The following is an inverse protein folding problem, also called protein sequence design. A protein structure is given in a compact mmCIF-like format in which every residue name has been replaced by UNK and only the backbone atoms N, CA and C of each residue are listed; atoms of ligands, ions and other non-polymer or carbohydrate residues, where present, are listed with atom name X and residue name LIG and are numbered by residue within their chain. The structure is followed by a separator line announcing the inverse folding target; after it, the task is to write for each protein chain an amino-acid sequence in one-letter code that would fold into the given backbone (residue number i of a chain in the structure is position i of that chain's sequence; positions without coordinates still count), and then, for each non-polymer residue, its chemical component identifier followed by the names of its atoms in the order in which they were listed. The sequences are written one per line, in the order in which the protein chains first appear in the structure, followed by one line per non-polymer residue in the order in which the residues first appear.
data_IF_682188984799
#
_entry.id   IF_682188984799
#
_cell.length_a   1.000
_cell.length_b   1.000
_cell.length_c   1.000
_cell.angle_alpha   90.00
_cell.angle_beta   90.00
_cell.angle_gamma   90.00
#
_symmetry.space_group_name_H-M   'P 1'
#
loop_
_entity.id
_entity.type
_entity.pdbx_description
1 polymer ?
#
# COMPACT_ATOMS: atom_id res chain seq x y z
N UNK A 1 10.19 26.86 -12.84
CA UNK A 1 10.51 26.00 -11.88
C UNK A 1 9.36 25.08 -11.51
N UNK A 2 9.72 23.63 -11.38
CA UNK A 2 9.54 22.29 -11.36
C UNK A 2 8.63 22.38 -9.61
N UNK A 3 7.58 22.12 -9.78
CA UNK A 3 7.44 22.09 -8.34
C UNK A 3 7.60 20.39 -8.18
N UNK A 4 8.11 20.32 -6.67
CA UNK A 4 8.38 19.38 -5.81
C UNK A 4 6.97 18.84 -5.09
N UNK A 5 6.85 18.30 -6.17
CA UNK A 5 5.51 17.07 -5.12
C UNK A 5 5.88 15.99 -4.76
N UNK A 6 5.69 16.03 -3.15
CA UNK A 6 5.50 15.02 -2.21
C UNK A 6 5.21 14.45 -2.47
N UNK A 7 5.23 12.69 -2.94
CA UNK A 7 4.60 11.98 -2.73
C UNK A 7 4.34 11.18 -1.36
N UNK A 8 3.51 10.26 -0.57
CA UNK A 8 3.45 9.51 0.24
C UNK A 8 2.59 8.32 -0.19
N UNK A 9 2.87 6.86 0.10
CA UNK A 9 2.88 6.06 -0.01
C UNK A 9 1.76 5.22 1.03
N UNK A 10 1.44 4.06 1.32
CA UNK A 10 0.43 3.77 3.08
C UNK A 10 1.56 3.35 3.51
N UNK A 11 1.69 3.05 4.57
CA UNK A 11 2.94 2.62 6.01
C UNK A 11 4.97 3.17 6.10
N UNK A 12 4.55 4.15 4.53
CA UNK A 12 5.90 5.23 4.14
C UNK A 12 5.78 6.30 4.18
N UNK A 13 6.73 6.56 4.93
CA UNK A 13 6.88 8.04 4.85
C UNK A 13 7.24 8.94 3.45
N UNK A 14 7.21 8.72 1.96
CA UNK A 14 7.76 8.70 1.06
C UNK A 14 8.32 10.08 1.69
N UNK A 15 9.52 10.92 0.70
CA UNK A 15 10.02 12.48 0.66
C UNK A 15 10.83 12.85 -0.38
N UNK A 16 10.70 11.94 -1.66
CA UNK A 16 11.50 12.98 -2.71
C UNK A 16 12.90 12.62 -2.49
N UNK A 17 14.14 11.93 -2.97
CA UNK A 17 15.48 11.87 -2.89
C UNK A 17 15.87 13.38 -2.17
N UNK A 18 16.20 14.12 -1.39
CA UNK A 18 16.52 15.17 -1.01
C UNK A 18 17.96 14.66 -0.31
N UNK A 19 19.56 15.00 -0.77
CA UNK A 19 20.64 14.99 0.14
C UNK A 19 20.68 15.75 1.03
N UNK A 20 20.94 14.35 2.58
CA UNK A 20 21.07 14.88 3.85
C UNK A 20 19.92 15.42 4.50
N UNK A 21 18.63 14.83 4.95
CA UNK A 21 17.77 14.53 5.72
C UNK A 21 17.95 13.23 6.12
N UNK A 22 17.56 13.43 7.76
CA UNK A 22 17.40 12.24 9.02
C UNK A 22 16.78 10.88 8.36
N UNK A 23 16.95 9.91 8.33
CA UNK A 23 16.04 8.16 8.14
C UNK A 23 14.61 9.02 8.92
N UNK A 24 13.55 8.07 7.88
CA UNK A 24 12.09 8.45 8.33
C UNK A 24 12.27 7.31 9.70
N UNK A 25 12.98 6.10 9.48
CA UNK A 25 13.38 5.19 11.14
C UNK A 25 13.79 6.27 12.10
N UNK A 26 14.85 7.60 11.93
CA UNK A 26 14.79 8.04 12.52
C UNK A 26 14.31 9.19 13.59
N UNK A 27 13.08 9.96 12.60
CA UNK A 27 12.12 10.96 12.91
C UNK A 27 11.00 10.02 13.40
N UNK A 28 10.70 8.66 13.16
CA UNK A 28 9.56 7.79 13.53
C UNK A 28 10.23 7.02 14.83
N UNK A 29 11.35 7.14 15.48
CA UNK A 29 11.92 6.48 16.32
C UNK A 29 11.69 8.05 17.22
N UNK A 30 12.13 9.24 16.85
CA UNK A 30 12.64 10.23 17.26
C UNK A 30 10.96 10.90 17.38
N UNK A 31 9.93 10.81 17.06
CA UNK A 31 8.48 10.64 17.33
C UNK A 31 7.61 9.72 18.20
N UNK A 32 8.96 8.95 18.88
CA UNK A 32 8.02 7.94 19.52
C UNK A 32 7.04 8.08 20.26
N UNK A 33 5.74 7.06 20.25
CA UNK A 33 4.38 7.21 20.23
C UNK A 33 3.97 8.50 21.28
N UNK A 34 3.04 8.77 21.17
CA UNK A 34 1.54 9.56 21.87
C UNK A 34 1.36 9.06 23.12
N UNK A 35 1.89 8.77 24.25
CA UNK A 35 1.04 8.36 25.42
C UNK A 35 -0.07 8.23 24.85
N UNK A 36 -1.09 7.32 25.80
CA UNK A 36 -2.48 7.27 25.62
C UNK A 36 -3.10 8.52 25.80
N UNK A 37 -3.00 9.22 26.51
CA UNK A 37 -3.44 10.68 27.08
C UNK A 37 -3.02 11.68 25.78
N UNK A 38 -2.10 11.61 25.05
CA UNK A 38 -1.18 12.83 24.07
C UNK A 38 -2.13 12.14 22.53
N UNK A 39 -2.76 10.88 22.17
CA UNK A 39 -3.58 10.62 21.68
C UNK A 39 -4.90 11.16 20.78
N UNK A 40 -5.16 12.30 20.61
CA UNK A 40 -6.23 12.77 19.41
C UNK A 40 -7.59 11.53 19.76
N UNK A 41 -8.77 11.95 19.97
CA UNK A 41 -9.97 11.41 20.38
C UNK A 41 -10.11 10.00 18.92
N UNK A 42 -10.18 11.22 17.53
CA UNK A 42 -10.70 10.55 16.53
C UNK A 42 -9.48 10.84 15.24
N UNK A 43 -8.79 10.57 14.46
CA UNK A 43 -8.20 10.87 12.93
C UNK A 43 -9.05 10.15 11.99
N UNK A 44 -8.98 11.59 10.81
CA UNK A 44 -9.71 10.91 9.68
C UNK A 44 -8.47 10.96 8.46
N UNK A 45 -8.43 10.68 8.06
CA UNK A 45 -7.02 10.77 6.85
C UNK A 45 -7.44 10.34 5.32
N UNK A 46 -9.17 10.29 4.89
CA UNK A 46 -9.66 10.18 4.14
C UNK A 46 -9.24 11.27 2.70
N UNK A 47 -9.13 12.29 3.03
CA UNK A 47 -9.31 13.44 2.72
C UNK A 47 -7.36 13.25 2.45
N UNK A 48 -6.53 12.17 2.09
CA UNK A 48 -5.59 12.27 1.70
C UNK A 48 -5.60 10.78 0.96
N UNK A 49 -6.65 10.67 0.87
CA UNK A 49 -6.36 9.41 0.08
C UNK A 49 -7.30 9.45 -1.29
N UNK A 50 -7.30 8.26 -2.13
CA UNK A 50 -7.82 8.39 -3.47
C UNK A 50 -9.32 7.49 -3.25
N UNK A 51 -10.08 7.44 -4.42
CA UNK A 51 -11.54 6.94 -4.30
C UNK A 51 -10.88 5.61 -4.11
N UNK A 52 -12.14 4.75 -3.57
CA UNK A 52 -11.49 3.68 -3.35
C UNK A 52 -12.08 2.84 -4.77
N UNK A 53 -10.97 1.63 -4.70
CA UNK A 53 -10.40 1.17 -6.06
C UNK A 53 -11.14 0.04 -5.94
N UNK A 54 -11.72 -0.81 -6.79
CA UNK A 54 -11.91 -1.80 -7.04
C UNK A 54 -10.91 -3.18 -7.83
N UNK A 55 -10.66 -3.73 -6.97
CA UNK A 55 -9.62 -4.73 -7.53
C UNK A 55 -9.93 -5.98 -8.34
N UNK A 56 -11.22 -6.31 -8.77
CA UNK A 56 -11.73 -7.18 -9.84
C UNK A 56 -11.65 -8.47 -8.72
N UNK A 57 -11.55 -9.34 -10.17
CA UNK A 57 -11.12 -10.75 -9.64
C UNK A 57 -9.80 -11.59 -9.52
N UNK A 58 -8.80 -10.53 -9.88
CA UNK A 58 -7.31 -10.46 -9.62
C UNK A 58 -6.84 -10.89 -8.11
N UNK A 59 -5.21 -11.20 -7.61
CA UNK A 59 -4.93 -10.97 -6.50
C UNK A 59 -4.46 -10.18 -6.34
N UNK A 60 -4.88 -8.60 -6.81
CA UNK A 60 -3.80 -7.82 -6.76
C UNK A 60 -4.00 -6.65 -5.21
N UNK A 61 -4.92 -7.27 -4.28
CA UNK A 61 -4.81 -6.20 -2.95
C UNK A 61 -3.67 -6.01 -2.52
N UNK A 62 -2.68 -5.97 -2.24
CA UNK A 62 -1.84 -5.73 -1.32
C UNK A 62 -1.22 -4.33 -2.78
N UNK A 63 -1.05 -4.76 -3.80
CA UNK A 63 -0.97 -3.89 -4.85
C UNK A 63 -1.86 -2.28 -4.71
N UNK A 64 -3.45 -2.59 -4.56
CA UNK A 64 -4.80 -1.85 -4.06
C UNK A 64 -3.93 -0.90 -3.48
N UNK A 65 -3.92 -1.75 -1.69
CA UNK A 65 -3.60 -1.35 -0.52
C UNK A 65 -2.28 -0.57 -0.86
N UNK A 66 -1.21 -0.14 -1.35
CA UNK A 66 -0.33 0.75 -1.21
C UNK A 66 -0.64 1.55 -2.02
N UNK A 67 -1.35 1.65 -3.31
CA UNK A 67 -1.41 2.61 -4.55
C UNK A 67 -2.32 3.79 -3.92
N UNK A 68 -3.29 3.33 -2.88
CA UNK A 68 -4.65 4.48 -2.52
C UNK A 68 -3.78 5.60 -1.82
N UNK A 69 -2.95 6.52 -2.27
CA UNK A 69 -2.70 7.61 -1.43
C UNK A 69 -2.55 9.08 -2.69
N UNK A 70 -2.52 9.80 -2.09
CA UNK A 70 -3.02 11.31 -3.13
C UNK A 70 -2.56 11.36 -4.66
N UNK A 71 -2.19 10.54 -5.28
CA UNK A 71 -2.31 10.21 -6.55
C UNK A 71 -2.58 8.94 -7.50
N UNK A 72 -3.20 9.08 -8.49
CA UNK A 72 -3.45 7.87 -9.18
C UNK A 72 -2.64 7.09 -9.68
N UNK A 73 -1.97 6.15 -8.92
CA UNK A 73 -0.96 5.16 -9.74
C UNK A 73 -1.35 3.74 -10.24
N UNK A 74 -1.02 3.48 -11.33
CA UNK A 74 -1.27 2.13 -11.41
C UNK A 74 -1.20 0.92 -10.47
N UNK A 75 -2.23 0.29 -10.07
CA UNK A 75 -2.01 -0.91 -9.47
C UNK A 75 -1.63 -1.62 -10.22
N UNK A 76 -1.60 -2.12 -11.51
CA UNK A 76 -1.44 -2.98 -12.34
C UNK A 76 0.30 -3.11 -12.56
N UNK A 77 0.36 -1.85 -12.62
CA UNK A 77 1.94 -1.98 -12.64
C UNK A 77 2.63 -2.74 -11.24
N UNK A 78 2.24 -1.57 -10.33
CA UNK A 78 3.10 -2.02 -9.06
C UNK A 78 2.90 -3.83 -8.79
N UNK A 79 1.74 -4.38 -9.16
CA UNK A 79 0.99 -5.64 -9.05
C UNK A 79 1.96 -6.42 -10.26
N UNK A 80 2.55 -6.19 -11.75
CA UNK A 80 3.13 -6.75 -12.12
C UNK A 80 4.84 -6.94 -11.97
N UNK A 81 5.08 -5.96 -11.54
CA UNK A 81 6.35 -5.73 -11.04
C UNK A 81 6.78 -6.75 -10.10
N UNK A 82 5.62 -6.65 -8.65
CA UNK A 82 6.11 -7.51 -7.47
C UNK A 82 5.88 -8.87 -7.68
N UNK A 83 5.51 -9.34 -8.94
CA UNK A 83 5.30 -11.08 -9.15
C UNK A 83 6.98 -11.07 -10.02
N UNK A 84 7.09 -10.01 -10.84
CA UNK A 84 8.58 -10.36 -11.73
C UNK A 84 9.86 -10.24 -11.22
N UNK A 85 9.58 -9.65 -9.74
CA UNK A 85 11.09 -9.37 -9.02
C UNK A 85 11.71 -10.58 -8.47
N UNK A 86 10.78 -11.60 -8.19
CA UNK A 86 10.82 -12.89 -7.79
C UNK A 86 10.56 -13.89 -8.37
N UNK A 87 10.90 -13.83 -10.04
CA UNK A 87 10.28 -15.20 -10.95
C UNK A 87 11.06 -14.91 -11.96
N UNK A 88 12.54 -14.90 -12.16
CA UNK A 88 13.56 -14.58 -13.28
C UNK A 88 13.17 -15.16 -14.33
N UNK A 89 12.32 -16.78 -14.25
CA UNK A 89 11.57 -17.43 -15.60
C UNK A 89 10.64 -17.06 -16.29
N UNK A 90 10.74 -15.77 -16.52
CA UNK A 90 9.61 -15.07 -17.45
C UNK A 90 8.08 -15.77 -17.45
N UNK A 91 7.79 -16.15 -16.81
CA UNK A 91 6.44 -16.86 -16.51
C UNK A 91 5.44 -15.80 -15.47
N UNK A 92 4.86 -15.01 -15.65
CA UNK A 92 4.10 -14.55 -14.66
C UNK A 92 2.64 -14.73 -14.79
N UNK A 93 1.96 -15.19 -13.63
CA UNK A 93 0.95 -15.84 -13.67
C UNK A 93 0.25 -14.84 -12.05
N UNK A 94 -1.44 -14.42 -12.68
CA UNK A 94 -1.98 -14.44 -11.02
C UNK A 94 -1.79 -15.13 -9.84
N UNK A 95 -0.88 -14.64 -9.10
CA UNK A 95 -0.73 -15.79 -7.91
C UNK A 95 -1.00 -14.96 -6.37
N UNK A 96 -1.22 -13.77 -6.54
CA UNK A 96 -1.10 -12.37 -5.77
C UNK A 96 0.10 -11.63 -5.61
N UNK A 97 0.63 -11.26 -4.51
CA UNK A 97 1.88 -10.85 -4.19
C UNK A 97 1.85 -10.20 -2.77
N UNK A 98 3.47 -10.48 -1.62
CA UNK A 98 3.22 -10.20 -0.52
C UNK A 98 3.06 -8.48 -0.35
N UNK A 99 2.98 -7.54 0.92
CA UNK A 99 2.62 -6.30 1.09
C UNK A 99 4.54 -6.23 0.89
N UNK A 100 5.33 -6.90 0.90
CA UNK A 100 7.20 -6.90 0.97
C UNK A 100 7.32 -6.75 -0.23
N UNK A 101 6.63 -7.74 -1.40
CA UNK A 101 7.07 -7.68 -2.68
C UNK A 101 6.66 -6.32 -3.37
N UNK A 102 5.51 -6.13 -2.61
CA UNK A 102 4.57 -4.69 -3.56
C UNK A 102 5.64 -3.24 -2.80
N UNK A 103 6.04 -3.35 -1.90
CA UNK A 103 7.06 -2.43 -1.48
C UNK A 103 8.52 -2.39 -2.31
N UNK A 104 9.11 -3.54 -2.02
CA UNK A 104 10.08 -3.89 -3.37
C UNK A 104 9.79 -3.18 -4.75
N UNK A 105 8.87 -3.62 -5.39
CA UNK A 105 8.78 -2.80 -6.33
C UNK A 105 8.41 -1.49 -6.53
N UNK A 106 8.05 -0.37 -5.43
CA UNK A 106 7.42 0.72 -5.59
C UNK A 106 9.18 0.83 -5.50
N UNK A 107 9.85 0.32 -4.28
CA UNK A 107 11.58 1.42 -4.08
C UNK A 107 12.08 1.02 -5.57
N UNK A 108 12.03 -0.06 -5.81
CA UNK A 108 12.57 -0.33 -7.25
C UNK A 108 12.71 0.16 -8.42
N UNK A 109 10.89 0.15 -8.67
CA UNK A 109 10.78 0.84 -9.89
C UNK A 109 9.64 2.35 -9.61
N UNK A 110 9.53 2.26 -8.75
CA UNK A 110 7.73 3.18 -8.35
C UNK A 110 6.89 2.52 -8.77
N UNK A 111 5.95 3.87 -9.92
CA UNK A 111 4.62 3.15 -9.93
C UNK A 111 4.14 4.77 -11.28
N UNK A 112 3.99 3.86 -12.25
CA UNK A 112 3.17 5.03 -13.55
C UNK A 112 1.90 5.62 -13.35
N UNK A 113 1.36 6.58 -13.28
CA UNK A 113 -0.06 7.04 -13.39
C UNK A 113 -0.95 5.98 -13.91
N UNK A 114 -2.04 5.68 -13.32
CA UNK A 114 -3.39 4.50 -14.00
C UNK A 114 -3.60 4.89 -15.35
N UNK A 115 -3.78 6.43 -15.74
CA UNK A 115 -4.06 7.03 -16.88
C UNK A 115 -2.96 6.51 -18.03
N UNK A 116 -1.59 5.77 -17.78
CA UNK A 116 -0.43 5.59 -18.60
C UNK A 116 -0.54 3.73 -18.83
N UNK A 117 -0.89 3.36 -17.58
CA UNK A 117 -0.77 1.60 -17.33
C UNK A 117 -2.39 1.30 -16.60
N UNK A 118 -3.46 1.82 -17.59
CA UNK A 118 -5.10 1.70 -17.06
C UNK A 118 -5.01 -0.09 -16.28
N UNK A 119 -5.63 -0.08 -15.27
CA UNK A 119 -6.32 -1.51 -14.58
C UNK A 119 -7.22 -2.30 -15.20
N UNK A 120 -7.03 -2.29 -16.48
CA UNK A 120 -7.23 -4.09 -17.60
C UNK A 120 -6.66 -5.26 -17.20
N UNK A 121 -7.57 -5.85 -16.36
CA UNK A 121 -6.83 -7.38 -15.56
C UNK A 121 -6.57 -8.51 -16.73
N UNK A 122 -7.01 -8.01 -18.14
CA UNK A 122 -6.65 -9.05 -19.57
C UNK A 122 -4.52 -8.77 -19.72
N UNK A 123 -4.44 -7.73 -18.82
CA UNK A 123 -2.85 -7.69 -19.21
C UNK A 123 -2.19 -8.00 -17.53
N UNK A 124 -2.70 -8.66 -17.04
CA UNK A 124 -2.31 -8.47 -15.75
C UNK A 124 -1.12 -9.21 -15.58
N UNK A 125 -0.77 -10.02 -16.72
CA UNK A 125 0.31 -10.96 -16.86
C UNK A 125 1.58 -10.54 -17.40
N UNK A 126 1.26 -8.95 -18.42
CA UNK A 126 1.46 -8.55 -19.64
C UNK A 126 2.85 -7.26 -19.11
N UNK A 127 3.49 -7.34 -19.25
CA UNK A 127 4.91 -6.25 -19.16
C UNK A 127 4.19 -5.33 -19.45
N UNK A 128 4.42 -4.16 -18.54
CA UNK A 128 4.12 -2.59 -19.03
C UNK A 128 5.00 -2.26 -20.04
N UNK A 129 4.69 -1.39 -20.77
CA UNK A 129 6.07 -0.53 -22.02
C UNK A 129 6.80 0.10 -21.58
N UNK A 130 7.75 0.10 -22.01
CA UNK A 130 9.44 0.78 -21.16
C UNK A 130 8.61 2.31 -20.97
N UNK A 131 8.13 3.20 -21.72
CA UNK A 131 7.69 4.62 -20.93
C UNK A 131 7.06 5.09 -19.71
N UNK A 132 6.43 3.33 -19.62
CA UNK A 132 5.75 3.37 -18.32
C UNK A 132 6.74 3.25 -17.11
N UNK A 133 8.04 2.80 -17.38
CA UNK A 133 9.21 2.20 -16.14
C UNK A 133 9.59 4.23 -15.91
N UNK A 134 10.10 4.23 -17.01
CA UNK A 134 10.41 5.57 -17.36
C UNK A 134 9.40 7.10 -16.82
N UNK A 135 8.25 6.63 -16.86
CA UNK A 135 7.34 7.27 -15.58
C UNK A 135 7.43 7.14 -14.19
N UNK A 136 7.58 5.85 -14.57
CA UNK A 136 7.43 5.06 -12.38
C UNK A 136 8.67 6.08 -11.64
N UNK A 137 9.80 6.21 -12.28
CA UNK A 137 10.63 6.40 -11.78
C UNK A 137 10.96 7.70 -10.74
N UNK A 138 10.00 8.56 -11.36
CA UNK A 138 9.39 9.79 -10.59
C UNK A 138 8.69 9.73 -9.12
N UNK A 139 7.52 8.32 -9.13
CA UNK A 139 7.28 8.25 -8.25
C UNK A 139 7.43 7.06 -7.26
N UNK A 140 8.66 6.84 -6.67
CA UNK A 140 9.54 6.09 -6.03
C UNK A 140 9.23 5.76 -4.59
N UNK A 141 9.30 5.02 -4.04
CA UNK A 141 8.79 5.33 -2.51
C UNK A 141 10.56 5.54 -2.13
N UNK A 142 10.73 6.27 -0.98
CA UNK A 142 11.96 6.53 -0.36
C UNK A 142 12.28 5.60 0.92
N UNK A 143 10.90 5.13 1.84
CA UNK A 143 11.34 4.06 3.12
C UNK A 143 10.21 3.55 3.08
N UNK A 144 10.08 2.59 3.68
CA UNK A 144 9.28 1.43 4.25
C UNK A 144 9.18 1.35 5.56
N UNK A 145 8.55 1.16 6.22
CA UNK A 145 8.65 1.44 7.52
C UNK A 145 7.70 0.49 8.50
N UNK A 146 8.22 -1.18 8.99
CA UNK A 146 7.16 -1.86 9.46
C UNK A 146 6.75 -1.24 11.13
N UNK A 147 5.22 -1.37 11.06
CA UNK A 147 4.29 -0.75 12.39
C UNK A 147 4.27 -2.42 13.18
N UNK A 148 4.62 -2.28 14.59
CA UNK A 148 4.03 -3.41 15.05
C UNK A 148 2.86 -3.39 15.60
N UNK A 149 2.27 -4.74 15.40
CA UNK A 149 1.34 -5.25 15.90
C UNK A 149 0.49 -4.40 17.44
N UNK A 150 0.50 -3.40 17.76
CA UNK A 150 0.58 -2.44 19.01
C UNK A 150 -0.49 -1.62 18.80
N UNK A 151 -1.86 -1.58 19.40
CA UNK A 151 -3.15 -0.44 19.01
C UNK A 151 -2.52 1.03 19.56
N UNK A 152 -1.49 0.71 20.42
CA UNK A 152 -0.90 2.20 20.51
C UNK A 152 0.16 2.75 19.78
N UNK A 153 0.73 2.63 18.97
CA UNK A 153 1.96 2.09 17.61
C UNK A 153 0.54 2.71 16.42
N UNK A 154 -0.46 1.49 16.03
CA UNK A 154 -0.79 2.13 14.89
C UNK A 154 -1.72 3.31 14.65
N UNK A 155 -2.39 3.82 16.69
CA UNK A 155 -3.13 4.95 16.35
C UNK A 155 -2.18 5.98 16.28
N UNK A 156 -1.31 6.03 17.22
CA UNK A 156 0.20 6.56 16.74
C UNK A 156 0.47 7.21 15.11
N UNK A 157 0.38 6.18 14.61
CA UNK A 157 1.00 6.39 13.64
C UNK A 157 -0.60 7.13 12.47
N UNK A 158 -1.37 6.80 12.44
CA UNK A 158 -2.48 7.75 11.74
C UNK A 158 -2.48 9.11 12.52
N UNK A 159 -2.38 9.25 13.46
CA UNK A 159 -2.70 10.74 14.54
C UNK A 159 -0.99 11.62 14.00
N UNK A 160 -0.20 10.93 13.83
CA UNK A 160 0.98 11.64 13.03
C UNK A 160 0.50 11.94 11.16
N UNK A 161 -0.82 11.36 10.57
CA UNK A 161 -0.97 11.57 9.25
C UNK A 161 -0.37 10.34 8.81
N UNK A 162 0.38 9.61 8.84
CA UNK A 162 0.35 8.13 8.32
C UNK A 162 -0.18 7.14 7.94
N UNK A 163 -1.26 6.76 6.68
CA UNK A 163 -1.96 6.04 6.73
C UNK A 163 -1.34 4.79 6.91
N UNK A 164 -1.66 3.58 7.13
CA UNK A 164 -0.67 1.80 6.43
C UNK A 164 -1.49 0.76 6.55
N UNK A 165 -0.73 -0.07 5.63
CA UNK A 165 -1.11 -1.31 4.79
C UNK A 165 -0.94 -2.56 5.65
N UNK A 166 -1.75 -3.43 5.81
CA UNK A 166 -1.81 -4.73 6.92
C UNK A 166 -2.45 -5.73 6.00
N UNK A 167 -2.24 -6.93 6.57
CA UNK A 167 -2.73 -7.75 6.21
C UNK A 167 -4.06 -8.46 6.62
N UNK A 168 -5.06 -8.86 6.46
CA UNK A 168 -5.83 -9.76 7.52
C UNK A 168 -6.50 -11.10 6.73
N UNK A 169 -6.47 -12.46 8.05
CA UNK A 169 -7.20 -13.04 7.19
C UNK A 169 -9.03 -13.08 7.30
N UNK A 170 -9.60 -13.01 6.23
CA UNK A 170 -10.81 -12.95 6.04
C UNK A 170 -11.64 -14.51 6.48
N UNK A 171 -13.04 -14.34 7.25
CA UNK A 171 -13.60 -15.38 7.30
C UNK A 171 -15.24 -14.97 7.05
N UNK A 172 -16.17 -15.66 7.45
CA UNK A 172 -17.15 -15.47 6.22
C UNK A 172 -18.14 -14.41 7.03
N UNK A 173 -17.78 -14.27 8.31
CA UNK A 173 -18.59 -13.05 9.36
C UNK A 173 -18.39 -11.77 8.58
N UNK A 174 -16.73 -11.65 8.24
CA UNK A 174 -16.75 -10.48 7.39
C UNK A 174 -17.67 -9.69 6.18
N UNK A 175 -18.40 -10.32 5.34
CA UNK A 175 -19.54 -10.21 5.02
C UNK A 175 -20.57 -9.58 5.71
N UNK A 176 -20.48 -9.61 7.04
CA UNK A 176 -21.55 -8.66 7.72
C UNK A 176 -20.99 -7.43 8.24
N UNK A 177 -20.02 -6.92 7.56
CA UNK A 177 -19.14 -5.21 7.56
C UNK A 177 -20.07 -4.80 6.57
N UNK A 178 -21.14 -4.98 5.48
CA UNK A 178 -21.68 -4.70 4.60
C UNK A 178 -22.52 -3.76 5.04
N UNK A 179 -22.74 -4.21 6.34
CA UNK A 179 -24.39 -3.48 6.86
C UNK A 179 -23.91 -2.31 7.51
N UNK A 180 -22.99 -2.10 7.97
CA UNK A 180 -22.54 -0.55 9.00
C UNK A 180 -20.62 -0.13 9.01
N UNK A 181 -20.38 -0.81 8.03
CA UNK A 181 -18.67 -0.57 8.36
C UNK A 181 -17.88 -1.49 9.31
N UNK A 182 -18.58 -2.50 10.24
CA UNK A 182 -17.93 -2.88 11.54
C UNK A 182 -17.79 -4.36 10.78
N UNK A 183 -16.41 -4.75 11.05
CA UNK A 183 -15.87 -6.08 11.07
C UNK A 183 -15.86 -6.79 12.23
N UNK A 184 -16.78 -8.01 12.15
CA UNK A 184 -16.69 -8.66 13.42
C UNK A 184 -15.73 -9.48 13.72
N UNK A 185 -15.77 -9.66 14.95
CA UNK A 185 -14.69 -10.63 15.39
C UNK A 185 -14.97 -12.47 15.03
N UNK A 186 -14.14 -13.40 14.14
CA UNK A 186 -14.59 -14.51 13.51
C UNK A 186 -14.76 -15.39 15.18
N UNK A 187 -15.76 -16.56 14.66
CA UNK A 187 -15.95 -17.44 15.38
C UNK A 187 -14.72 -18.24 15.76
N UNK A 188 -14.93 -19.34 17.00
CA UNK A 188 -13.92 -20.20 16.60
C UNK A 188 -13.96 -21.41 15.67
N UNK A 189 -15.16 -21.06 15.35
CA UNK A 189 -15.43 -22.45 14.38
C UNK A 189 -15.36 -22.35 13.22
N UNK A 190 -15.01 -20.90 12.58
CA UNK A 190 -14.93 -20.28 11.36
C UNK A 190 -13.75 -20.74 10.52
N UNK A 191 -13.68 -21.21 9.61
CA UNK A 191 -12.86 -21.49 8.51
C UNK A 191 -12.53 -20.20 7.79
N UNK A 192 -11.01 -19.83 8.13
CA UNK A 192 -10.88 -18.95 6.75
C UNK A 192 -10.97 -18.79 5.95
N UNK A 193 -11.17 -17.90 4.88
CA UNK A 193 -11.10 -17.83 3.12
C UNK A 193 -9.80 -18.31 3.28
N UNK A 194 -9.65 -18.78 1.35
CA UNK A 194 -8.37 -18.83 1.10
C UNK A 194 -7.87 -17.98 0.52
N UNK A 195 -8.82 -16.92 0.06
CA UNK A 195 -8.27 -15.10 -0.63
C UNK A 195 -8.73 -14.22 -0.13
N UNK A 196 -7.49 -13.46 0.49
CA UNK A 196 -7.29 -11.97 0.84
C UNK A 196 -5.90 -11.92 1.04
N UNK A 197 -5.45 -10.56 1.11
CA UNK A 197 -3.94 -10.44 1.48
C UNK A 197 -2.72 -11.05 2.01
N UNK A 198 -2.35 -11.94 1.43
CA UNK A 198 -1.04 -12.82 2.36
C UNK A 198 0.40 -11.78 2.73
#
# INVERSE_FOLDING_TARGET
KINEHRFRFNGLIASTRLPHKQSLRQKFDNIVKYSPEELPPKVDLRQEMTAVEDQSQIGSCSANALAGRNEDVSRLFVYYNSRAQNNPSAWISDTGCSMTDAIEALDEHGACRESQWPYDISKVNQRPPSFTYEEAKHFTIDEALQINIDLYEMKSCIAQGYPFAFGIRLFKSFDKARENGIVPVPSSSETSRRSHGR
#
